data_IF_828867839374
#
_entry.id   IF_828867839374
#
_cell.length_a   1.000
_cell.length_b   1.000
_cell.length_c   1.000
_cell.angle_alpha   90.00
_cell.angle_beta   90.00
_cell.angle_gamma   90.00
#
_symmetry.space_group_name_H-M   'P 1'
#
loop_
_entity.id
_entity.type
_entity.pdbx_description
1 polymer ?
#
# COMPACT_ATOMS: atom_id res chain seq x y z
N UNK A 1 11.95 6.91 40.12
CA UNK A 1 10.24 7.40 38.91
C UNK A 1 11.14 8.45 38.04
N UNK A 2 11.90 9.62 38.55
CA UNK A 2 12.08 10.36 37.75
C UNK A 2 13.53 10.31 36.66
N UNK A 3 14.37 8.89 36.86
CA UNK A 3 15.39 8.26 36.13
C UNK A 3 14.68 7.51 35.13
N UNK A 4 13.32 6.92 35.54
CA UNK A 4 13.07 5.94 34.39
C UNK A 4 12.03 6.70 33.61
N UNK A 5 11.30 7.93 33.81
CA UNK A 5 11.03 8.33 32.72
C UNK A 5 11.41 9.11 31.58
N UNK A 6 12.89 9.41 32.48
CA UNK A 6 13.79 10.11 31.06
C UNK A 6 14.49 9.10 30.54
N UNK A 7 14.47 8.12 31.30
CA UNK A 7 14.62 6.64 30.36
C UNK A 7 13.80 6.34 29.33
N UNK A 8 12.30 6.43 29.76
CA UNK A 8 11.42 5.98 28.97
C UNK A 8 11.57 6.65 27.72
N UNK A 9 11.71 8.46 28.04
CA UNK A 9 10.87 9.74 26.89
C UNK A 9 12.53 9.34 25.83
N UNK A 10 13.99 8.97 26.26
CA UNK A 10 14.76 8.62 25.19
C UNK A 10 14.46 7.65 24.50
N UNK A 11 13.93 6.76 24.98
CA UNK A 11 13.39 5.03 24.32
C UNK A 11 12.56 5.90 23.72
N UNK A 12 11.57 6.46 23.76
CA UNK A 12 10.33 7.08 22.73
C UNK A 12 11.13 7.87 21.40
N UNK A 13 12.39 8.66 21.67
CA UNK A 13 12.92 9.17 20.59
C UNK A 13 13.51 8.62 19.83
N UNK A 14 13.88 7.10 20.23
CA UNK A 14 14.56 6.39 19.21
C UNK A 14 13.34 5.69 18.47
N UNK A 15 12.45 5.16 19.07
CA UNK A 15 11.06 4.88 18.10
C UNK A 15 10.82 5.61 17.09
N UNK A 16 10.90 6.99 17.00
CA UNK A 16 10.59 8.45 16.34
C UNK A 16 11.74 8.06 15.23
N UNK A 17 13.05 7.44 14.91
CA UNK A 17 13.66 7.46 13.81
C UNK A 17 12.67 6.92 12.66
N UNK A 18 12.45 7.63 11.87
CA UNK A 18 11.37 7.03 10.60
C UNK A 18 11.96 6.76 9.82
N UNK A 19 13.59 6.71 9.62
CA UNK A 19 14.57 6.64 8.61
C UNK A 19 13.74 5.00 7.54
N UNK A 20 13.87 4.13 8.12
CA UNK A 20 13.17 2.89 7.72
C UNK A 20 12.12 3.08 6.83
N UNK A 21 10.99 3.28 7.35
CA UNK A 21 9.56 3.36 7.02
C UNK A 21 9.44 4.85 5.32
N UNK A 22 10.23 5.94 5.72
CA UNK A 22 10.24 6.29 4.66
C UNK A 22 11.17 6.15 3.31
N UNK A 23 11.79 5.51 3.53
CA UNK A 23 12.64 4.68 2.62
C UNK A 23 11.42 3.41 1.84
N UNK A 24 11.06 2.73 2.34
CA UNK A 24 10.05 1.85 2.32
C UNK A 24 8.72 2.39 1.37
N UNK A 25 8.53 3.47 1.78
CA UNK A 25 7.50 4.46 1.10
C UNK A 25 8.04 5.09 -0.34
N UNK A 26 8.77 5.45 -0.15
CA UNK A 26 9.76 6.03 -1.51
C UNK A 26 9.83 4.85 -2.25
N UNK A 27 10.36 3.65 -2.54
CA UNK A 27 10.48 2.64 -3.07
C UNK A 27 9.09 2.06 -3.48
N UNK A 28 8.34 1.69 -2.72
CA UNK A 28 7.59 1.77 -3.30
C UNK A 28 6.46 2.27 -4.55
N UNK A 29 6.36 3.77 -3.84
CA UNK A 29 5.77 4.41 -4.89
C UNK A 29 6.82 4.59 -6.20
N UNK A 30 7.93 4.48 -6.50
CA UNK A 30 8.87 4.56 -7.29
C UNK A 30 8.25 3.14 -8.19
N UNK A 31 8.26 1.77 -7.90
CA UNK A 31 8.17 0.97 -8.06
C UNK A 31 6.57 0.85 -8.52
N UNK A 32 5.75 1.55 -8.31
CA UNK A 32 4.41 1.47 -8.69
C UNK A 32 4.25 2.27 -9.76
N UNK A 33 4.98 3.48 -9.96
CA UNK A 33 5.30 4.33 -10.88
C UNK A 33 5.47 3.29 -12.27
N UNK A 34 6.61 2.37 -11.90
CA UNK A 34 7.10 1.90 -13.03
C UNK A 34 6.17 1.02 -13.94
N UNK A 35 5.10 0.45 -12.37
CA UNK A 35 4.05 -0.61 -12.68
C UNK A 35 3.14 -0.11 -13.61
N UNK A 36 2.68 1.42 -13.52
CA UNK A 36 1.38 1.89 -14.12
C UNK A 36 2.23 2.80 -15.33
N UNK A 37 3.68 2.96 -15.87
CA UNK A 37 3.84 3.06 -17.40
C UNK A 37 4.59 1.64 -18.08
N UNK A 38 4.55 0.77 -17.40
CA UNK A 38 4.63 -0.66 -18.26
C UNK A 38 2.71 -0.79 -18.81
N UNK A 39 1.88 -1.06 -17.79
CA UNK A 39 0.79 -0.98 -18.09
C UNK A 39 -0.43 0.36 -19.17
N UNK A 40 0.55 1.15 -19.41
CA UNK A 40 0.30 2.02 -20.47
C UNK A 40 1.25 1.74 -21.95
N UNK A 41 2.12 0.96 -21.77
CA UNK A 41 3.14 0.71 -22.73
C UNK A 41 2.16 0.18 -23.91
N UNK A 42 2.19 0.35 -25.46
CA UNK A 42 1.76 0.41 -26.80
C UNK A 42 1.64 -1.30 -26.68
N UNK A 43 3.18 -2.28 -26.04
CA UNK A 43 2.74 -3.89 -25.99
C UNK A 43 1.85 -4.40 -25.42
N UNK A 44 1.08 -3.75 -24.83
CA UNK A 44 -0.33 -3.98 -23.95
C UNK A 44 -1.58 -3.88 -24.72
N UNK A 45 -1.22 -2.82 -25.78
CA UNK A 45 -2.62 -2.49 -26.71
C UNK A 45 -2.69 -3.19 -28.08
N UNK A 46 -1.98 -3.16 -28.48
CA UNK A 46 -1.75 -4.28 -29.69
C UNK A 46 -0.80 -4.08 -30.97
N UNK A 47 -0.06 -4.95 -31.01
CA UNK A 47 0.90 -5.65 -32.24
C UNK A 47 0.32 -6.95 -33.71
N UNK A 48 -0.91 -7.20 -33.04
CA UNK A 48 -1.88 -7.41 -34.53
C UNK A 48 -1.93 -7.70 -35.79
N UNK A 49 -1.85 -6.45 -35.64
CA UNK A 49 -2.24 -5.86 -37.13
C UNK A 49 -1.37 -6.07 -38.30
N UNK A 50 -0.35 -5.94 -38.05
CA UNK A 50 0.76 -6.43 -39.13
C UNK A 50 1.45 -7.86 -39.62
N UNK A 51 0.95 -8.51 -38.66
CA UNK A 51 1.01 -10.20 -38.79
C UNK A 51 -0.48 -10.41 -39.56
N UNK A 52 -1.82 -9.78 -39.17
CA UNK A 52 -2.76 -10.31 -39.59
C UNK A 52 -3.03 -9.61 -41.41
N UNK A 53 -2.34 -8.35 -41.39
CA UNK A 53 -2.22 -8.04 -43.13
C UNK A 53 -1.04 -8.94 -43.71
N UNK A 54 -0.21 -9.34 -43.51
CA UNK A 54 0.59 -10.20 -44.10
C UNK A 54 -0.12 -11.68 -44.35
N UNK A 55 -0.94 -12.30 -43.23
CA UNK A 55 -1.39 -13.37 -43.33
C UNK A 55 -2.52 -13.16 -44.50
N UNK A 56 -3.44 -12.08 -44.43
CA UNK A 56 -4.19 -11.85 -45.17
C UNK A 56 -3.91 -11.80 -46.58
N UNK A 57 -2.49 -10.89 -46.93
CA UNK A 57 -1.75 -11.13 -47.95
C UNK A 57 -0.93 -12.43 -48.66
N UNK A 58 -0.74 -13.45 -48.02
CA UNK A 58 -0.46 -14.78 -48.56
C UNK A 58 -1.94 -15.49 -48.21
N UNK A 59 -2.93 -15.58 -47.49
CA UNK A 59 -4.61 -16.15 -48.29
C UNK A 59 -5.00 -15.51 -49.75
N UNK A 60 -4.37 -14.02 -49.86
CA UNK A 60 -4.84 -13.58 -51.75
C UNK A 60 -4.36 -14.38 -52.20
N UNK A 61 -2.67 -14.63 -52.35
CA UNK A 61 -1.89 -14.64 -53.08
C UNK A 61 -1.96 -16.19 -53.49
N UNK A 62 -2.51 -17.08 -52.30
CA UNK A 62 -3.27 -18.12 -52.32
C UNK A 62 -4.23 -18.88 -53.21
N UNK A 63 -5.43 -17.68 -53.10
CA UNK A 63 -6.52 -18.14 -54.07
C UNK A 63 -6.30 -17.56 -55.13
N UNK A 64 -5.34 -16.64 -55.61
CA UNK A 64 -4.84 -16.46 -57.21
C UNK A 64 -4.18 -17.59 -57.91
N UNK A 65 -3.55 -18.24 -56.95
CA UNK A 65 -2.70 -19.15 -57.38
C UNK A 65 -3.97 -20.27 -57.54
N UNK A 66 -4.77 -20.97 -56.72
CA UNK A 66 -5.45 -21.91 -56.95
C UNK A 66 -6.56 -21.62 -57.99
N UNK A 67 -7.02 -20.20 -58.22
CA UNK A 67 -7.60 -19.73 -59.25
C UNK A 67 -7.12 -19.97 -60.54
N UNK A 68 -5.35 -19.82 -61.22
CA UNK A 68 -4.76 -19.72 -62.39
C UNK A 68 -4.65 -21.36 -62.55
N UNK A 69 -4.91 -22.22 -61.57
CA UNK A 69 -4.69 -23.70 -61.98
C UNK A 69 -5.84 -23.93 -62.30
N UNK A 70 -7.24 -23.29 -62.24
CA UNK A 70 -8.35 -23.97 -62.62
C UNK A 70 -8.23 -23.14 -64.20
N UNK A 71 -7.75 -22.34 -65.12
CA UNK A 71 -7.82 -22.08 -66.23
C UNK A 71 -7.96 -23.52 -67.46
N UNK A 72 -8.38 -22.92 -68.29
CA UNK A 72 -8.58 -24.12 -69.43
C UNK A 72 -7.18 -23.82 -70.73
N UNK A 73 -6.42 -22.81 -70.15
CA UNK A 73 -5.08 -22.58 -71.12
C UNK A 73 -4.07 -23.36 -70.90
N UNK A 74 -3.05 -23.68 -71.32
CA UNK A 74 -2.47 -24.93 -71.45
C UNK A 74 -0.88 -24.46 -70.18
N UNK A 75 -0.89 -24.93 -69.21
CA UNK A 75 -0.06 -24.59 -68.19
C UNK A 75 1.47 -24.29 -68.33
N UNK A 76 1.83 -22.57 -68.76
CA UNK A 76 3.02 -22.18 -69.02
C UNK A 76 3.43 -22.75 -67.75
N UNK A 77 5.00 -23.36 -68.04
CA UNK A 77 5.78 -23.45 -67.08
C UNK A 77 5.73 -22.89 -65.81
N UNK A 78 6.27 -22.65 -64.87
CA UNK A 78 6.61 -22.29 -63.47
C UNK A 78 6.41 -20.87 -63.27
N UNK A 79 5.09 -20.59 -62.81
CA UNK A 79 4.58 -19.60 -61.83
C UNK A 79 5.55 -18.83 -61.03
N UNK A 80 6.09 -17.19 -60.99
CA UNK A 80 6.59 -17.16 -60.28
C UNK A 80 5.89 -16.84 -58.77
N UNK A 81 6.74 -17.06 -57.81
CA UNK A 81 6.48 -17.08 -56.61
C UNK A 81 7.28 -15.86 -55.54
N UNK A 82 8.08 -14.92 -56.09
CA UNK A 82 8.76 -13.93 -55.58
C UNK A 82 7.63 -13.30 -54.97
N UNK A 83 6.36 -13.22 -54.74
CA UNK A 83 5.78 -12.25 -53.79
C UNK A 83 5.47 -13.14 -52.70
N UNK A 84 5.36 -14.69 -52.84
CA UNK A 84 4.76 -15.89 -51.86
C UNK A 84 5.96 -15.48 -50.56
N UNK A 85 7.23 -15.55 -51.36
CA UNK A 85 8.79 -15.62 -50.63
C UNK A 85 8.76 -14.53 -49.98
N UNK A 86 8.50 -13.00 -50.62
CA UNK A 86 8.71 -12.09 -50.09
C UNK A 86 7.83 -11.85 -48.97
N UNK A 87 6.53 -12.13 -49.16
CA UNK A 87 5.29 -12.22 -48.00
C UNK A 87 5.81 -12.81 -46.62
N UNK A 88 6.20 -14.47 -46.93
CA UNK A 88 6.99 -15.09 -45.83
C UNK A 88 8.15 -14.55 -44.95
N UNK A 89 9.09 -14.14 -46.11
CA UNK A 89 10.27 -13.31 -45.35
C UNK A 89 9.63 -12.44 -44.51
N UNK A 90 8.83 -11.39 -44.94
CA UNK A 90 8.16 -10.15 -44.16
C UNK A 90 7.65 -10.60 -43.11
N UNK A 91 6.82 -12.46 -42.96
CA UNK A 91 6.48 -12.33 -42.14
C UNK A 91 6.99 -13.41 -40.29
N UNK A 92 8.27 -13.72 -40.96
CA UNK A 92 9.20 -14.25 -40.46
C UNK A 92 10.33 -13.13 -39.86
N UNK A 93 10.27 -12.21 -40.54
CA UNK A 93 11.24 -10.71 -39.78
C UNK A 93 9.81 -10.20 -38.68
N UNK A 94 8.59 -10.12 -39.30
CA UNK A 94 8.20 -9.19 -37.87
C UNK A 94 8.03 -10.19 -36.82
N UNK A 95 7.95 -11.43 -37.10
CA UNK A 95 7.40 -12.61 -36.11
C UNK A 95 8.86 -12.29 -34.98
N UNK A 96 10.28 -12.25 -35.19
CA UNK A 96 11.29 -12.41 -34.34
C UNK A 96 10.92 -10.84 -33.61
N UNK A 97 10.88 -9.08 -34.63
CA UNK A 97 11.19 -8.42 -33.90
C UNK A 97 9.90 -8.37 -32.96
N UNK A 98 8.86 -8.84 -33.14
CA UNK A 98 7.63 -8.70 -32.04
C UNK A 98 7.66 -9.82 -30.39
N UNK A 99 8.66 -10.88 -31.19
CA UNK A 99 8.62 -12.02 -30.00
C UNK A 99 9.97 -11.16 -28.95
N UNK A 100 10.88 -10.44 -29.92
CA UNK A 100 12.29 -9.64 -29.02
C UNK A 100 11.28 -8.80 -27.91
N UNK A 101 10.54 -7.71 -29.02
CA UNK A 101 9.94 -7.07 -28.27
C UNK A 101 8.97 -7.13 -27.10
N UNK A 102 8.19 -8.70 -27.58
CA UNK A 102 7.69 -9.07 -25.98
C UNK A 102 8.36 -9.84 -25.36
N UNK A 103 9.23 -10.50 -24.92
CA UNK A 103 10.54 -11.11 -23.95
C UNK A 103 11.14 -9.58 -23.18
N UNK A 104 11.44 -8.63 -24.34
CA UNK A 104 11.21 -7.13 -23.23
C UNK A 104 10.67 -6.94 -22.12
N UNK A 105 9.06 -6.86 -22.84
CA UNK A 105 8.37 -6.29 -21.88
C UNK A 105 8.32 -7.35 -20.69
N UNK A 106 7.87 -8.50 -21.30
CA UNK A 106 7.81 -9.56 -20.09
C UNK A 106 9.09 -9.77 -18.66
N UNK A 107 10.28 -9.55 -19.39
CA UNK A 107 10.96 -9.15 -18.41
C UNK A 107 11.13 -8.02 -17.78
N UNK A 108 10.78 -6.79 -18.08
CA UNK A 108 10.43 -5.75 -17.38
C UNK A 108 8.95 -6.22 -15.86
N UNK A 109 7.99 -6.26 -16.50
CA UNK A 109 7.13 -7.55 -15.94
C UNK A 109 7.92 -8.36 -14.71
N UNK A 110 8.44 -9.16 -15.02
CA UNK A 110 9.52 -10.47 -13.98
C UNK A 110 10.23 -9.90 -13.13
N UNK A 111 10.79 -8.52 -13.72
CA UNK A 111 11.41 -7.39 -12.40
C UNK A 111 10.74 -7.36 -11.21
N UNK A 112 9.48 -6.15 -12.14
CA UNK A 112 8.86 -5.53 -11.04
C UNK A 112 8.05 -6.62 -10.01
N UNK A 113 7.52 -7.50 -10.55
CA UNK A 113 7.08 -8.80 -9.33
C UNK A 113 8.13 -9.20 -8.81
N UNK A 114 9.66 -9.29 -9.27
CA UNK A 114 10.47 -9.72 -7.89
C UNK A 114 10.86 -8.70 -7.18
N UNK A 115 10.95 -7.11 -7.13
CA UNK A 115 10.98 -6.08 -6.36
C UNK A 115 9.37 -6.17 -5.43
N UNK A 116 8.17 -6.03 -6.06
CA UNK A 116 7.09 -6.68 -5.14
C UNK A 116 7.76 -7.70 -3.79
N UNK A 117 7.84 -8.94 -4.40
CA UNK A 117 8.33 -9.40 -3.11
C UNK A 117 9.34 -10.05 -2.81
N UNK A 118 10.48 -8.97 -3.10
CA UNK A 118 11.74 -8.48 -2.23
C UNK A 118 11.05 -7.63 -0.91
N UNK A 119 10.28 -6.70 -1.48
CA UNK A 119 9.64 -5.68 -0.75
C UNK A 119 8.83 -6.20 0.44
N UNK A 120 7.89 -7.26 0.30
CA UNK A 120 6.52 -7.62 0.95
C UNK A 120 7.37 -7.97 2.21
N UNK A 121 8.88 -8.40 2.65
CA UNK A 121 9.11 -9.01 3.54
C UNK A 121 9.63 -8.06 4.41
N UNK A 122 10.18 -6.95 3.57
CA UNK A 122 10.44 -5.62 4.33
C UNK A 122 9.47 -4.86 5.36
N UNK A 123 8.54 -4.88 4.60
CA UNK A 123 7.17 -3.56 4.76
C UNK A 123 6.35 -4.96 6.28
N UNK A 124 6.28 -6.08 5.81
CA UNK A 124 5.90 -7.28 6.98
C UNK A 124 6.60 -6.93 8.18
N UNK A 125 8.23 -6.59 8.35
CA UNK A 125 9.10 -6.66 9.37
C UNK A 125 8.65 -4.95 9.64
N UNK A 126 8.79 -4.04 8.77
CA UNK A 126 8.24 -2.39 9.42
C UNK A 126 7.15 -2.56 10.42
N UNK A 127 6.40 -3.23 9.76
CA UNK A 127 4.50 -3.34 10.47
C UNK A 127 5.28 -4.18 11.64
N UNK A 128 5.33 -5.37 12.07
CA UNK A 128 6.20 -5.70 12.93
C UNK A 128 6.78 -5.23 14.28
N UNK A 129 7.50 -4.23 14.23
CA UNK A 129 8.15 -3.02 14.37
C UNK A 129 7.74 -2.04 15.23
N UNK A 130 7.19 -1.39 14.22
CA UNK A 130 5.97 -0.12 15.27
C UNK A 130 5.25 -0.88 15.54
N UNK A 131 4.52 -1.94 15.46
CA UNK A 131 3.42 -2.77 16.48
C UNK A 131 4.33 -3.00 17.65
N UNK A 132 5.38 -3.49 17.60
CA UNK A 132 6.16 -4.03 19.29
C UNK A 132 6.53 -2.49 19.92
N UNK A 133 6.97 -1.46 19.25
CA UNK A 133 7.15 -0.18 19.66
C UNK A 133 6.09 0.51 20.00
N UNK A 134 4.72 0.60 19.65
CA UNK A 134 4.02 0.95 20.27
C UNK A 134 3.12 0.08 21.16
N UNK A 135 3.58 -1.15 21.16
CA UNK A 135 2.76 -1.75 22.56
C UNK A 135 4.03 -1.53 23.66
N UNK A 136 4.85 -1.35 23.61
CA UNK A 136 6.01 -1.00 24.52
C UNK A 136 5.46 0.74 25.07
N UNK A 137 5.49 1.86 24.15
CA UNK A 137 4.92 2.90 24.42
C UNK A 137 3.58 2.81 25.28
N UNK A 138 2.46 1.96 24.95
CA UNK A 138 1.51 1.88 25.62
C UNK A 138 1.86 1.29 27.20
N UNK A 139 2.45 0.37 27.65
CA UNK A 139 2.73 -0.40 28.62
C UNK A 139 4.21 0.79 29.40
N UNK A 140 4.80 1.58 28.80
CA UNK A 140 5.44 2.86 29.90
C UNK A 140 4.66 3.71 30.30
N UNK A 141 3.43 4.01 29.44
CA UNK A 141 2.44 5.01 29.62
C UNK A 141 1.72 4.91 30.85
N UNK A 142 0.83 3.53 30.59
CA UNK A 142 0.01 2.78 31.94
C UNK A 142 0.92 3.12 32.89
N UNK A 143 2.51 2.96 32.99
CA UNK A 143 2.91 2.59 34.17
C UNK A 143 3.68 3.89 35.03
N UNK A 144 3.59 5.14 33.95
CA UNK A 144 3.43 6.31 34.30
C UNK A 144 2.51 6.95 35.11
N UNK A 145 1.25 6.11 34.64
CA UNK A 145 0.13 6.85 34.82
C UNK A 145 0.03 6.48 36.53
N UNK A 146 0.41 5.02 36.70
CA UNK A 146 -0.32 4.09 37.97
C UNK A 146 1.03 4.95 38.83
N UNK A 147 2.52 4.87 38.25
CA UNK A 147 3.23 6.05 39.21
C UNK A 147 2.85 7.21 39.83
N UNK A 148 2.44 8.31 39.10
CA UNK A 148 1.12 9.23 39.60
C UNK A 148 -0.09 9.04 40.44
N UNK A 149 -0.71 8.12 40.01
CA UNK A 149 -1.69 7.93 40.92
C UNK A 149 -1.12 7.44 42.30
N UNK A 150 -0.26 6.83 42.05
CA UNK A 150 0.71 6.55 43.79
C UNK A 150 1.29 7.43 44.51
N UNK A 151 1.59 8.70 43.56
CA UNK A 151 2.50 9.73 44.04
C UNK A 151 1.73 10.80 44.78
N UNK A 152 0.21 10.70 43.81
CA UNK A 152 -1.14 11.44 44.75
C UNK A 152 -1.66 10.72 46.06
N UNK A 153 -1.37 9.61 45.87
CA UNK A 153 -1.86 8.29 47.56
C UNK A 153 -1.28 8.93 48.73
N UNK A 154 0.21 8.77 48.26
CA UNK A 154 1.30 9.34 49.30
C UNK A 154 1.03 10.70 49.64
N UNK A 155 0.68 11.61 49.04
CA UNK A 155 0.68 13.49 49.44
C UNK A 155 -0.86 13.48 50.12
N UNK A 156 -1.84 12.42 49.65
CA UNK A 156 -3.04 12.73 50.44
C UNK A 156 -2.52 11.59 51.61
N UNK A 157 -2.47 11.16 52.22
CA UNK A 157 -2.13 10.11 53.45
C UNK A 157 -0.74 11.01 54.67
N UNK A 158 0.25 12.02 54.02
CA UNK A 158 0.81 12.87 54.40
C UNK A 158 0.14 14.13 55.29
N UNK A 159 -0.97 14.13 54.59
CA UNK A 159 -2.04 15.73 54.67
C UNK A 159 -2.72 14.83 56.15
N UNK A 160 -3.13 13.74 56.21
CA UNK A 160 -4.05 13.44 56.78
C UNK A 160 -3.14 12.81 58.35
N UNK A 161 -1.90 12.61 58.31
CA UNK A 161 -1.00 12.21 59.29
C UNK A 161 -0.38 13.48 60.17
N UNK A 162 -0.35 15.02 59.65
CA UNK A 162 -0.15 15.97 60.32
C UNK A 162 -1.72 16.61 61.02
N UNK A 163 -2.00 16.27 62.06
CA UNK A 163 -2.75 16.50 62.92
C UNK A 163 -1.91 17.02 64.41
N UNK A 164 -1.18 18.32 64.72
CA UNK A 164 -1.88 18.82 65.85
C UNK A 164 -2.66 20.14 65.52
N UNK A 165 -3.61 20.48 66.34
CA UNK A 165 -4.30 21.73 66.64
C UNK A 165 -3.21 22.51 66.63
N UNK A 166 -3.85 23.82 65.64
CA UNK A 166 -3.12 25.11 66.01
C UNK A 166 -3.91 25.71 64.50
N UNK A 167 -5.20 26.86 65.41
CA UNK A 167 -5.55 27.69 64.40
C UNK A 167 -4.48 28.68 63.80
N UNK A 168 -4.06 28.64 62.59
CA UNK A 168 -3.34 29.32 61.78
C UNK A 168 -3.80 29.29 59.95
N UNK A 169 -5.37 30.35 59.46
CA UNK A 169 -5.24 30.60 57.92
C UNK A 169 -4.01 29.80 57.12
N UNK A 170 -4.42 28.91 55.84
CA UNK A 170 -3.42 28.86 55.10
C UNK A 170 -4.02 28.48 53.81
N UNK A 171 -4.10 29.34 53.27
CA UNK A 171 -4.16 29.74 51.47
C UNK A 171 -4.36 28.39 50.22
N UNK A 172 -3.52 27.69 51.29
CA UNK A 172 -3.44 26.13 50.08
C UNK A 172 -4.28 24.78 49.99
N UNK A 173 -5.46 25.21 50.87
CA UNK A 173 -6.86 24.41 50.69
C UNK A 173 -7.72 24.64 49.44
N UNK A 174 -7.92 25.84 49.06
CA UNK A 174 -8.40 26.49 47.81
C UNK A 174 -7.39 26.06 46.57
N UNK A 175 -5.80 25.88 46.73
CA UNK A 175 -5.19 25.46 45.55
C UNK A 175 -5.88 23.97 45.37
N UNK A 176 -5.76 23.05 46.33
CA UNK A 176 -5.88 21.51 46.31
C UNK A 176 -7.29 21.12 45.60
N UNK A 177 -8.42 21.91 45.83
CA UNK A 177 -10.10 22.06 45.36
C UNK A 177 -9.51 21.91 44.09
N UNK A 178 -8.91 23.62 43.63
CA UNK A 178 -8.57 23.73 42.14
C UNK A 178 -8.18 23.05 41.56
N UNK A 179 -6.92 22.17 42.01
CA UNK A 179 -6.40 21.22 41.46
C UNK A 179 -7.22 19.60 40.84
N UNK A 180 -8.16 19.37 41.65
CA UNK A 180 -8.97 18.59 41.94
C UNK A 180 -9.98 18.64 40.51
N UNK A 181 -10.72 19.88 41.09
CA UNK A 181 -11.51 20.40 40.00
C UNK A 181 -11.32 20.74 38.43
N UNK A 182 -9.54 20.95 38.14
CA UNK A 182 -9.18 21.14 37.15
C UNK A 182 -8.68 19.87 36.44
N UNK A 183 -8.23 18.85 37.15
CA UNK A 183 -7.99 17.29 36.98
C UNK A 183 -9.43 16.78 36.24
N UNK A 184 -10.86 16.61 37.07
CA UNK A 184 -11.63 16.59 36.47
C UNK A 184 -12.53 17.29 34.99
N UNK A 185 -12.08 18.82 35.19
CA UNK A 185 -12.30 19.06 33.89
C UNK A 185 -11.25 18.55 32.86
N UNK A 186 -10.25 18.40 32.77
CA UNK A 186 -9.05 17.81 31.90
C UNK A 186 -9.60 16.68 31.58
N UNK A 187 -10.22 15.64 32.30
CA UNK A 187 -10.59 14.02 32.14
C UNK A 187 -11.75 13.89 31.49
N UNK A 188 -12.94 15.45 31.38
CA UNK A 188 -14.03 15.06 30.97
C UNK A 188 -13.34 15.82 29.40
N UNK A 189 -12.48 16.98 29.13
CA UNK A 189 -12.08 17.27 27.75
C UNK A 189 -11.43 15.92 27.16
N UNK A 190 -10.67 15.45 28.21
CA UNK A 190 -9.94 13.84 26.70
C UNK A 190 -11.23 13.43 26.74
N UNK A 191 -12.20 13.17 27.61
CA UNK A 191 -13.13 11.84 26.73
C UNK A 191 -13.92 12.28 25.99
N UNK A 192 -14.28 13.94 25.56
CA UNK A 192 -14.69 14.04 24.72
C UNK A 192 -14.19 13.89 23.61
N UNK A 193 -12.72 14.43 23.78
CA UNK A 193 -11.67 14.23 22.58
C UNK A 193 -11.94 12.78 21.88
N UNK A 194 -11.49 12.05 22.97
CA UNK A 194 -11.33 10.47 22.22
C UNK A 194 -13.07 10.18 21.98
N UNK A 195 -13.78 10.81 22.28
CA UNK A 195 -15.24 10.38 21.39
C UNK A 195 -15.30 11.05 20.16
N UNK A 196 -14.83 12.05 20.32
CA UNK A 196 -15.36 12.61 18.92
C UNK A 196 -14.28 12.29 17.60
N UNK A 197 -13.05 12.11 18.34
CA UNK A 197 -12.01 11.11 17.38
C UNK A 197 -12.26 9.77 17.04
N UNK A 198 -13.04 9.25 17.88
CA UNK A 198 -13.49 7.39 17.62
C UNK A 198 -14.69 7.46 16.34
N UNK A 199 -15.11 8.83 17.07
CA UNK A 199 -16.88 9.12 16.01
C UNK A 199 -16.27 9.79 14.47
N UNK A 200 -15.22 10.35 14.36
CA UNK A 200 -14.69 11.15 13.49
C UNK A 200 -13.71 9.47 12.30
N UNK A 201 -13.09 9.04 13.00
CA UNK A 201 -12.85 7.47 12.37
C UNK A 201 -14.59 7.01 12.29
N UNK A 202 -15.41 6.82 12.52
CA UNK A 202 -15.84 5.76 12.13
C UNK A 202 -16.82 6.56 10.87
N UNK A 203 -17.17 7.80 10.75
CA UNK A 203 -17.14 9.09 9.89
C UNK A 203 -16.22 8.36 8.91
N UNK A 204 -15.07 8.55 9.09
CA UNK A 204 -14.16 8.45 7.66
C UNK A 204 -13.81 7.00 6.90
N UNK A 205 -14.17 6.06 8.35
CA UNK A 205 -14.33 4.78 7.81
C UNK A 205 -15.71 4.59 6.83
N UNK A 206 -16.66 5.39 7.16
CA UNK A 206 -17.58 4.93 6.64
C UNK A 206 -18.09 5.92 5.48
N UNK A 207 -17.17 6.94 5.26
CA UNK A 207 -17.17 7.58 3.82
C UNK A 207 -16.13 7.22 2.66
N UNK A 208 -15.45 6.41 3.46
CA UNK A 208 -14.63 5.45 2.16
C UNK A 208 -15.59 4.26 1.57
N UNK A 209 -15.87 4.71 -0.09
CA UNK A 209 -16.67 3.89 -0.66
C UNK A 209 -15.90 2.38 -0.97
N UNK A 210 -15.98 1.51 0.14
CA UNK A 210 -15.63 0.09 -0.26
C UNK A 210 -16.02 -0.79 -1.83
N UNK A 211 -17.39 -0.01 -2.41
CA UNK A 211 -17.94 -1.02 -3.12
C UNK A 211 -16.74 -2.00 -4.22
N UNK A 212 -15.38 -1.17 -4.18
CA UNK A 212 -14.61 -2.12 -5.35
C UNK A 212 -14.31 -2.90 -4.69
N UNK A 213 -14.33 -3.65 -3.56
CA UNK A 213 -14.29 -4.69 -2.89
C UNK A 213 -15.07 -5.53 -2.88
N UNK A 214 -15.98 -5.34 -3.60
CA UNK A 214 -17.38 -6.54 -3.86
C UNK A 214 -17.54 -6.89 -4.93
N UNK A 215 -16.42 -7.81 -5.72
CA UNK A 215 -16.47 -8.05 -6.58
C UNK A 215 -16.77 -10.07 -5.87
N UNK A 216 -17.63 -10.54 -6.13
CA UNK A 216 -17.30 -12.08 -5.96
C UNK A 216 -19.07 -12.65 -5.97
N UNK A 217 -20.59 -11.71 -5.34
CA UNK A 217 -21.68 -12.36 -5.36
C UNK A 217 -22.10 -12.59 -6.40
N UNK A 218 -21.77 -13.62 -7.60
CA UNK A 218 -22.22 -14.30 -8.05
C UNK A 218 -23.85 -14.61 -8.55
N UNK A 219 -25.02 -13.60 -8.93
CA UNK A 219 -26.57 -14.21 -8.95
C UNK A 219 -26.68 -15.03 -9.36
N UNK A 220 -26.32 -16.02 -9.45
CA UNK A 220 -27.33 -17.80 -9.72
C UNK A 220 -28.65 -17.30 -9.83
N UNK A 221 -28.83 -17.06 -11.13
CA UNK A 221 -30.28 -16.94 -11.22
C UNK A 221 -30.59 -18.20 -11.65
N UNK A 222 -31.67 -18.70 -10.53
CA UNK A 222 -32.09 -20.07 -10.69
C UNK A 222 -33.52 -19.92 -11.63
N UNK A 223 -33.20 -20.62 -12.80
CA UNK A 223 -34.45 -20.58 -14.13
C UNK A 223 -34.40 -22.53 -13.67
#
# INVERSE_FOLDING_TARGET
>A
MLKTWQENEKKVDEFMEVADVSRLDDEIVALHSEIVELQRSPFARRQGDVMEQLENKAIELYKQLKAKCKSPDPPHGYSDSSDMVGTIVQMVQNQDRVLKDLYTHLSKILICKRRIVDLFPEVEGAIVKIKASNAEVMQMQLKRQKEFWFLLKIACAQRDSLSPSFTQQSTDSETVSQLLDDNQRYMAQLTSLLQDATQEMEHSVMDQDWSWIQFGAVKVDSQ
#
